data_IF_660985645512
#
_entry.id   IF_660985645512
#
_cell.length_a   1.000
_cell.length_b   1.000
_cell.length_c   1.000
_cell.angle_alpha   90.00
_cell.angle_beta   90.00
_cell.angle_gamma   90.00
#
_symmetry.space_group_name_H-M   'P 1'
#
loop_
_entity.id
_entity.type
_entity.pdbx_description
1 polymer ?
#
# COMPACT_ATOMS: atom_id res chain seq x y z
N UNK A 1 3.39 -10.59 -13.21
CA UNK A 1 3.92 -10.41 -12.03
C UNK A 1 5.35 -9.30 -11.98
N UNK A 2 5.29 -8.85 -10.67
CA UNK A 2 6.51 -7.53 -10.85
C UNK A 2 7.16 -7.51 -9.41
N UNK A 3 8.78 -7.25 -8.89
CA UNK A 3 8.90 -7.65 -7.41
C UNK A 3 9.90 -6.56 -7.64
N UNK A 4 9.71 -5.63 -6.20
CA UNK A 4 11.30 -4.94 -6.56
C UNK A 4 11.41 -4.79 -5.12
N UNK A 5 12.53 -5.04 -4.66
CA UNK A 5 13.36 -4.71 -3.30
C UNK A 5 14.43 -4.13 -3.11
N UNK A 6 14.83 -3.28 -1.82
CA UNK A 6 15.59 -1.87 -1.86
C UNK A 6 16.10 -2.24 -0.55
N UNK A 7 17.71 -1.83 0.11
CA UNK A 7 17.99 -1.44 1.40
C UNK A 7 17.45 -0.11 1.80
N UNK A 8 16.66 0.11 2.78
CA UNK A 8 16.20 1.11 3.35
C UNK A 8 16.91 2.45 3.31
N UNK A 9 18.69 2.00 3.93
CA UNK A 9 18.98 2.78 4.51
C UNK A 9 20.56 3.59 3.31
N UNK A 10 20.58 2.49 2.66
CA UNK A 10 21.59 3.27 1.35
C UNK A 10 20.74 3.01 -0.18
N UNK A 11 19.45 2.53 0.13
CA UNK A 11 18.79 2.88 -1.43
C UNK A 11 19.06 1.86 -2.78
N UNK A 12 19.79 1.30 -2.13
CA UNK A 12 20.63 0.34 -3.76
C UNK A 12 19.27 -0.95 -3.50
N UNK A 13 18.94 -1.15 -4.72
CA UNK A 13 17.70 -1.82 -5.53
C UNK A 13 18.23 -3.07 -5.93
N UNK A 14 18.19 -3.85 -4.45
CA UNK A 14 18.58 -5.39 -4.40
C UNK A 14 17.85 -6.62 -5.44
N UNK A 15 16.68 -6.16 -5.69
CA UNK A 15 15.85 -6.87 -6.45
C UNK A 15 15.26 -6.05 -7.56
N UNK A 16 15.08 -6.16 -8.81
CA UNK A 16 14.00 -5.67 -10.03
C UNK A 16 13.99 -6.78 -10.60
N UNK A 17 12.43 -7.22 -10.50
CA UNK A 17 12.50 -8.39 -11.79
C UNK A 17 10.67 -8.50 -11.75
N UNK A 18 10.32 -8.67 -13.51
CA UNK A 18 9.13 -9.15 -13.94
C UNK A 18 9.07 -10.53 -14.72
N UNK A 19 7.76 -11.24 -14.45
CA UNK A 19 7.33 -12.01 -15.28
C UNK A 19 5.79 -11.82 -16.16
N UNK A 20 5.53 -12.30 -17.04
CA UNK A 20 4.20 -12.72 -17.63
C UNK A 20 3.83 -13.96 -17.67
N UNK A 21 2.89 -14.37 -17.18
CA UNK A 21 1.85 -15.82 -18.21
C UNK A 21 1.64 -16.07 -19.27
N UNK A 22 1.56 -14.42 -19.95
CA UNK A 22 0.88 -14.56 -20.83
C UNK A 22 2.97 -14.57 -22.58
N UNK A 23 2.28 -15.55 -23.02
CA UNK A 23 3.01 -15.48 -24.21
C UNK A 23 3.23 -15.48 -25.27
N UNK A 24 2.14 -13.80 -25.03
CA UNK A 24 1.90 -12.53 -26.23
C UNK A 24 3.38 -12.21 -26.49
N UNK A 25 3.16 -12.06 -27.52
CA UNK A 25 4.05 -11.18 -28.40
C UNK A 25 3.42 -9.38 -28.14
N UNK A 26 2.43 -9.19 -27.84
CA UNK A 26 1.79 -7.90 -27.66
C UNK A 26 2.04 -7.41 -26.15
N UNK A 27 2.66 -7.67 -25.15
CA UNK A 27 3.03 -7.22 -24.08
C UNK A 27 4.38 -7.18 -23.79
N UNK A 28 4.95 -5.87 -24.17
CA UNK A 28 6.38 -5.96 -24.21
C UNK A 28 6.16 -5.23 -22.66
N UNK A 29 6.68 -5.80 -21.74
CA UNK A 29 6.99 -5.70 -19.95
C UNK A 29 7.40 -4.80 -19.29
N UNK A 30 8.38 -4.17 -20.50
CA UNK A 30 9.75 -3.62 -19.99
C UNK A 30 9.20 -2.62 -19.03
N UNK A 31 10.05 -2.45 -17.37
CA UNK A 31 9.92 -2.13 -16.92
C UNK A 31 8.45 -1.42 -16.16
N UNK A 32 7.84 -2.62 -15.91
CA UNK A 32 5.96 -2.47 -15.65
C UNK A 32 6.33 -1.61 -14.28
N UNK A 33 7.32 -2.40 -13.13
CA UNK A 33 7.94 -2.06 -11.96
C UNK A 33 7.77 0.21 -11.92
N UNK A 34 8.28 0.36 -13.09
CA UNK A 34 8.34 1.46 -12.73
C UNK A 34 7.51 2.76 -14.02
N UNK A 35 6.83 1.83 -14.99
CA UNK A 35 6.37 2.56 -15.82
C UNK A 35 4.86 2.08 -15.77
N UNK A 36 4.22 1.63 -15.18
CA UNK A 36 3.15 1.13 -14.78
C UNK A 36 2.26 1.64 -13.89
N UNK A 37 1.06 2.46 -13.78
CA UNK A 37 0.54 3.02 -12.86
C UNK A 37 -0.57 2.33 -12.24
N UNK A 38 -0.77 2.44 -10.94
CA UNK A 38 -2.00 1.60 -10.17
C UNK A 38 -2.87 2.12 -9.14
N UNK A 39 -3.65 1.97 -8.62
CA UNK A 39 -4.13 2.40 -7.56
C UNK A 39 -3.91 0.94 -6.35
N UNK A 40 -2.89 1.48 -5.28
CA UNK A 40 -2.54 0.87 -4.50
C UNK A 40 -3.11 0.29 -3.58
N UNK A 41 -4.37 0.46 -3.73
CA UNK A 41 -5.51 0.53 -2.55
C UNK A 41 -5.01 0.34 -1.11
N UNK A 42 -5.29 -0.67 -0.22
CA UNK A 42 -5.25 -0.41 1.27
C UNK A 42 -3.94 -0.86 1.61
N UNK A 43 -2.92 -1.05 0.83
CA UNK A 43 -1.66 -0.31 0.80
C UNK A 43 -0.80 1.13 0.79
N UNK A 44 -2.29 2.20 0.71
CA UNK A 44 -1.85 3.31 0.89
C UNK A 44 -2.29 3.45 2.50
N UNK A 45 -3.32 2.83 2.83
CA UNK A 45 -3.71 3.27 4.45
C UNK A 45 -2.68 3.55 5.37
N UNK A 46 -1.26 2.95 5.51
CA UNK A 46 -0.31 3.43 6.42
C UNK A 46 0.01 4.94 6.07
N UNK A 47 -0.13 5.67 5.36
CA UNK A 47 0.25 6.68 4.68
C UNK A 47 -1.10 7.52 4.95
N UNK A 48 -2.01 7.49 4.67
CA UNK A 48 -3.52 7.88 5.30
C UNK A 48 -3.51 8.51 6.65
N UNK A 49 -3.44 7.04 7.60
CA UNK A 49 -3.06 7.17 9.14
C UNK A 49 -2.32 7.87 9.46
N UNK A 50 -0.85 8.29 8.78
CA UNK A 50 0.37 9.06 8.99
C UNK A 50 0.06 10.53 9.12
N UNK A 51 -0.96 10.72 8.26
CA UNK A 51 -1.18 12.22 8.06
C UNK A 51 -2.09 12.55 9.17
N UNK A 52 -2.82 11.44 9.53
CA UNK A 52 -3.54 11.95 10.66
C UNK A 52 -3.07 11.97 12.12
N UNK A 53 -1.82 11.42 12.24
CA UNK A 53 -1.25 10.91 13.55
C UNK A 53 -0.12 12.42 13.45
N UNK A 54 0.30 12.80 12.23
CA UNK A 54 1.15 13.81 12.23
C UNK A 54 0.17 15.12 12.84
N UNK A 55 -0.43 15.29 12.17
CA UNK A 55 -1.68 16.27 12.44
C UNK A 55 -2.49 16.55 13.52
N UNK A 56 -2.17 15.29 14.36
CA UNK A 56 -2.83 15.07 15.64
C UNK A 56 -4.52 14.97 15.60
N UNK A 57 -5.16 14.81 14.62
CA UNK A 57 -6.53 14.72 14.31
C UNK A 57 -6.82 13.33 15.51
N UNK A 58 -5.54 12.07 15.11
CA UNK A 58 -6.24 10.79 15.56
C UNK A 58 -5.60 10.56 16.88
N UNK A 59 -6.34 9.70 18.19
CA UNK A 59 -5.75 9.50 19.27
C UNK A 59 -5.28 7.74 18.47
N UNK A 60 -5.09 7.07 18.11
CA UNK A 60 -4.60 5.72 18.06
C UNK A 60 -5.07 4.86 19.41
N UNK A 61 -5.36 5.15 20.22
CA UNK A 61 -6.18 4.22 21.38
C UNK A 61 -7.75 4.82 21.19
N UNK A 62 -7.65 5.78 20.56
CA UNK A 62 -9.48 5.87 20.51
C UNK A 62 -10.13 4.79 19.84
N UNK A 63 -11.17 4.02 20.43
CA UNK A 63 -12.22 3.16 19.56
C UNK A 63 -13.05 3.83 18.81
N UNK A 64 -13.33 3.04 17.14
CA UNK A 64 -14.29 3.44 16.53
C UNK A 64 -15.39 1.95 16.25
N UNK A 65 -16.56 2.94 16.38
CA UNK A 65 -17.83 2.07 16.00
C UNK A 65 -17.94 1.37 14.21
N UNK A 66 -17.06 0.59 13.84
CA UNK A 66 -17.37 0.13 12.64
C UNK A 66 -17.67 -0.92 12.19
N UNK A 67 -18.99 -0.47 11.34
CA UNK A 67 -20.01 -1.25 10.77
C UNK A 67 -19.52 -1.76 9.18
N UNK A 68 -20.06 -2.78 8.55
CA UNK A 68 -19.76 -3.52 7.79
C UNK A 68 -19.70 -1.79 6.22
N UNK A 69 -20.61 -1.32 6.12
CA UNK A 69 -20.75 -0.65 5.21
C UNK A 69 -20.81 1.36 5.44
N UNK A 70 -20.37 1.63 4.80
CA UNK A 70 -20.64 3.27 5.16
C UNK A 70 -21.11 4.36 3.74
N UNK A 71 -21.90 4.87 3.94
CA UNK A 71 -22.20 5.79 3.11
C UNK A 71 -22.06 7.44 3.19
N UNK A 72 -21.42 7.40 2.14
CA UNK A 72 -21.24 9.03 1.89
C UNK A 72 -21.95 9.48 1.15
N UNK A 73 -22.90 8.85 0.36
CA UNK A 73 -23.58 9.03 -0.37
C UNK A 73 -25.23 8.89 -0.12
N UNK A 74 -26.15 9.43 0.73
CA UNK A 74 -27.56 8.77 0.79
C UNK A 74 -28.12 7.86 0.31
N UNK A 75 -28.26 6.85 0.37
CA UNK A 75 -28.99 5.76 -0.35
C UNK A 75 -27.88 4.80 -1.28
N UNK A 76 -26.80 5.05 -1.10
CA UNK A 76 -25.92 4.84 -2.14
C UNK A 76 -25.29 3.05 -1.63
N UNK A 77 -25.69 2.86 -0.49
CA UNK A 77 -25.71 1.10 -0.30
C UNK A 77 -26.93 0.24 -0.74
N UNK A 78 -27.91 1.12 -1.04
CA UNK A 78 -29.38 0.06 -1.10
C UNK A 78 -28.88 -0.12 -2.47
N UNK A 79 -29.25 -1.72 -2.86
CA UNK A 79 -29.29 -2.63 -3.92
C UNK A 79 -30.05 -1.76 -5.24
N UNK A 80 -31.14 -1.21 -5.14
CA UNK A 80 -31.44 -0.55 -6.19
C UNK A 80 -31.31 1.28 -6.87
N UNK A 81 -30.35 1.18 -5.75
CA UNK A 81 -29.90 3.14 -5.98
C UNK A 81 -28.94 2.58 -7.56
N UNK A 82 -29.30 3.48 -8.23
CA UNK A 82 -28.71 3.92 -9.70
C UNK A 82 -28.11 5.13 -9.61
N UNK A 83 -27.87 5.83 -8.84
CA UNK A 83 -27.14 7.55 -8.80
C UNK A 83 -25.69 7.37 -8.62
N UNK A 84 -24.79 7.86 -8.37
CA UNK A 84 -23.75 8.22 -7.88
C UNK A 84 -22.82 7.24 -6.56
N UNK A 85 -21.84 6.65 -7.32
CA UNK A 85 -21.67 5.49 -6.05
C UNK A 85 -21.06 6.28 -5.01
N UNK A 86 -21.41 5.81 -4.05
CA UNK A 86 -20.93 6.22 -2.79
C UNK A 86 -20.72 5.25 -1.33
N UNK A 87 -21.07 4.04 -1.73
CA UNK A 87 -21.45 3.22 -0.57
C UNK A 87 -19.98 2.56 -0.57
N UNK A 88 -19.47 2.53 0.68
CA UNK A 88 -17.71 1.67 0.83
C UNK A 88 -18.28 0.70 1.33
N UNK A 89 -17.40 -0.84 1.80
CA UNK A 89 -17.39 -2.06 2.33
C UNK A 89 -16.69 -2.66 2.33
N UNK A 90 -16.17 -3.01 4.07
CA UNK A 90 -15.19 -3.89 3.92
C UNK A 90 -15.17 -5.29 3.44
N UNK A 91 -14.30 -5.88 3.30
CA UNK A 91 -14.17 -7.07 2.31
C UNK A 91 -14.85 -8.34 2.80
N UNK A 92 -15.01 -8.64 3.93
CA UNK A 92 -15.81 -9.71 4.60
C UNK A 92 -16.66 -9.35 5.20
N UNK A 93 -17.94 -9.27 5.17
CA UNK A 93 -19.32 -8.99 6.11
C UNK A 93 -19.07 -9.26 7.57
N UNK A 94 -19.56 -8.23 8.46
CA UNK A 94 -19.20 -8.45 10.23
C UNK A 94 -20.00 -7.73 10.64
N UNK A 95 -20.98 -8.11 11.74
CA UNK A 95 -21.10 -7.22 12.53
C UNK A 95 -20.71 -6.02 13.11
N UNK A 96 -21.61 -4.82 14.06
CA UNK A 96 -20.29 -3.23 14.10
C UNK A 96 -19.37 -3.96 15.31
N UNK A 97 -18.26 -3.69 14.97
CA UNK A 97 -17.05 -4.16 15.84
C UNK A 97 -16.36 -2.32 16.02
N UNK A 98 -15.80 -2.79 17.84
CA UNK A 98 -14.98 -1.72 18.01
C UNK A 98 -13.91 -1.85 18.01
N UNK A 99 -13.37 -0.62 16.95
CA UNK A 99 -11.93 -1.18 16.67
C UNK A 99 -11.46 0.18 17.23
N UNK A 100 -9.79 0.37 17.73
CA UNK A 100 -8.81 1.79 17.60
C UNK A 100 -8.46 1.65 16.17
N UNK A 101 -7.29 2.51 15.65
CA UNK A 101 -6.69 2.41 14.71
C UNK A 101 -5.75 1.29 14.27
N UNK A 102 -4.98 0.56 15.27
CA UNK A 102 -4.53 -0.40 15.10
C UNK A 102 -5.06 -1.80 14.45
N UNK A 103 -6.27 -1.99 15.26
CA UNK A 103 -6.92 -2.76 14.44
C UNK A 103 -7.75 -2.27 13.25
N UNK A 104 -7.74 -1.49 13.16
CA UNK A 104 -8.73 -1.06 11.54
C UNK A 104 -6.98 -1.21 10.62
N UNK A 105 -5.92 -0.87 10.87
CA UNK A 105 -4.79 -1.25 10.02
C UNK A 105 -4.62 -3.08 9.95
N UNK A 106 -4.54 -3.41 10.77
CA UNK A 106 -4.27 -4.89 10.96
C UNK A 106 -5.76 -5.78 10.05
N UNK A 107 -6.46 -5.11 10.16
CA UNK A 107 -7.76 -6.20 9.39
C UNK A 107 -7.99 -5.15 8.17
N UNK A 108 -7.30 -4.01 7.74
CA UNK A 108 -7.45 -3.49 6.59
C UNK A 108 -8.87 -3.03 6.45
N UNK A 109 -9.61 -2.54 7.53
CA UNK A 109 -10.95 -1.78 7.20
C UNK A 109 -11.04 -0.91 6.46
N UNK A 110 -12.35 -0.99 5.37
CA UNK A 110 -12.32 0.15 4.49
C UNK A 110 -13.05 1.24 5.52
N UNK A 111 -14.23 0.26 5.95
CA UNK A 111 -15.15 1.69 6.88
C UNK A 111 -14.29 2.65 7.94
N UNK A 112 -13.15 1.63 8.61
CA UNK A 112 -12.77 1.93 9.59
C UNK A 112 -12.10 3.33 9.44
N UNK A 113 -11.03 2.93 8.17
CA UNK A 113 -9.97 4.02 7.96
C UNK A 113 -11.18 5.35 6.96
N UNK A 114 -12.38 5.11 6.45
CA UNK A 114 -12.84 6.27 5.97
C UNK A 114 -13.80 7.01 7.23
N UNK A 115 -14.09 6.21 8.35
CA UNK A 115 -14.84 6.85 9.46
C UNK A 115 -13.42 7.67 9.91
N UNK A 116 -12.54 7.62 10.19
CA UNK A 116 -10.91 7.97 10.94
C UNK A 116 -10.73 9.68 9.85
N UNK A 117 -10.65 9.28 8.76
CA UNK A 117 -10.85 10.56 7.97
C UNK A 117 -11.53 11.70 7.57
N UNK A 118 -12.83 10.83 8.02
CA UNK A 118 -13.83 12.28 8.31
C UNK A 118 -14.03 13.89 8.61
N UNK A 119 -13.14 13.37 9.30
CA UNK A 119 -12.96 15.24 10.10
C UNK A 119 -11.93 15.48 9.44
N UNK A 120 -10.81 15.01 8.37
CA UNK A 120 -10.01 15.59 7.65
C UNK A 120 -10.26 16.40 6.57
N UNK A 121 -9.03 16.88 6.07
CA UNK A 121 -8.99 17.36 4.57
C UNK A 121 -8.17 16.67 3.66
N UNK A 122 -8.68 16.16 2.55
CA UNK A 122 -7.88 15.73 1.60
C UNK A 122 -6.77 16.36 0.75
N UNK A 123 -6.55 17.96 1.07
CA UNK A 123 -5.44 18.67 0.99
C UNK A 123 -4.52 17.85 1.97
N UNK A 124 -4.48 17.66 3.04
CA UNK A 124 -3.64 17.40 4.15
C UNK A 124 -2.76 16.18 3.62
N UNK A 125 -4.23 15.06 3.52
CA UNK A 125 -3.48 13.90 3.01
C UNK A 125 -2.68 13.80 1.74
N UNK A 126 -3.22 14.40 0.72
CA UNK A 126 -2.10 14.30 -0.60
C UNK A 126 -1.33 15.24 -0.24
N UNK A 127 -0.84 16.29 0.34
CA UNK A 127 0.14 16.75 1.13
C UNK A 127 1.48 15.86 1.69
N UNK A 128 0.43 15.20 2.47
CA UNK A 128 1.66 14.04 3.46
C UNK A 128 2.05 13.07 2.40
N UNK A 129 0.95 12.70 1.33
CA UNK A 129 1.90 11.52 0.46
C UNK A 129 2.77 12.09 -0.67
N UNK A 130 2.61 13.57 -0.66
CA UNK A 130 4.11 13.64 -1.76
C UNK A 130 4.89 14.13 -1.01
N UNK A 131 5.25 14.16 0.29
CA UNK A 131 6.23 14.45 1.00
C UNK A 131 7.05 12.75 0.83
N UNK A 132 6.19 11.86 0.67
CA UNK A 132 7.32 10.62 0.52
C UNK A 132 7.34 10.19 -0.89
N UNK A 133 6.95 11.22 -1.63
CA UNK A 133 7.38 11.37 -3.39
C UNK A 133 6.09 10.65 -4.18
N UNK A 134 4.95 9.96 -3.73
CA UNK A 134 3.50 10.30 -4.38
C UNK A 134 3.84 11.18 -5.63
N UNK A 135 3.42 11.20 -6.70
CA UNK A 135 2.98 12.16 -7.46
C UNK A 135 4.55 12.74 -7.88
N UNK A 136 5.70 12.18 -8.10
CA UNK A 136 6.47 12.66 -8.67
C UNK A 136 7.60 11.18 -9.00
N UNK A 137 8.50 11.46 -9.78
CA UNK A 137 9.30 10.26 -10.23
C UNK A 137 10.38 10.01 -9.16
N UNK A 138 10.69 8.97 -8.55
CA UNK A 138 11.67 8.52 -7.55
C UNK A 138 13.50 8.77 -8.03
N UNK A 139 13.26 8.60 -9.18
CA UNK A 139 14.65 9.64 -9.77
C UNK A 139 15.46 8.17 -10.23
N UNK A 140 14.98 6.84 -10.20
CA UNK A 140 15.52 5.48 -10.41
C UNK A 140 15.92 5.82 -11.93
N UNK A 141 17.50 5.06 -11.80
CA UNK A 141 18.03 4.90 -13.41
C UNK A 141 17.41 4.10 -14.15
N UNK A 142 15.90 4.58 -14.51
CA UNK A 142 15.54 3.74 -15.29
C UNK A 142 14.64 4.43 -16.51
N UNK A 143 14.48 4.25 -17.46
CA UNK A 143 14.16 5.37 -18.54
C UNK A 143 12.11 4.88 -18.92
N UNK A 144 11.69 6.55 -18.79
CA UNK A 144 10.12 6.66 -19.00
C UNK A 144 9.19 6.10 -17.87
N UNK A 145 10.43 6.25 -16.19
CA UNK A 145 9.33 5.90 -15.42
C UNK A 145 8.11 7.03 -15.43
N UNK A 146 7.38 6.52 -14.57
CA UNK A 146 5.87 7.13 -14.32
C UNK A 146 6.12 8.05 -13.30
N UNK A 147 5.47 9.38 -12.67
CA UNK A 147 5.40 10.02 -11.74
C UNK A 147 3.92 9.89 -10.84
N UNK A 148 3.38 8.90 -11.89
CA UNK A 148 1.97 8.62 -11.06
C UNK A 148 1.03 9.77 -11.44
N UNK A 149 -0.14 9.81 -10.31
CA UNK A 149 -1.17 11.49 -10.49
C UNK A 149 -1.96 10.84 -9.47
N UNK A 150 -2.71 11.81 -8.93
CA UNK A 150 -3.67 12.55 -7.97
C UNK A 150 -5.03 12.49 -8.95
N UNK A 151 -6.12 12.03 -8.85
CA UNK A 151 -7.17 12.96 -9.34
C UNK A 151 -7.55 14.16 -8.85
N UNK A 152 -8.51 14.61 -9.99
CA UNK A 152 -9.06 16.12 -9.48
C UNK A 152 -10.21 15.89 -8.32
N UNK A 153 -10.06 16.49 -7.31
CA UNK A 153 -10.96 16.67 -6.59
C UNK A 153 -12.53 17.20 -6.47
N UNK A 154 -11.96 18.11 -7.13
CA UNK A 154 -13.03 19.80 -6.83
C UNK A 154 -14.16 19.66 -6.96
N UNK A 155 -14.77 18.50 -7.71
CA UNK A 155 -16.50 18.54 -7.46
C UNK A 155 -16.74 16.72 -7.28
N UNK A 156 -15.91 15.70 -6.48
CA UNK A 156 -15.58 14.40 -5.78
C UNK A 156 -15.76 14.37 -4.44
N UNK A 157 -17.34 14.35 -4.34
CA UNK A 157 -18.14 13.89 -3.22
C UNK A 157 -17.65 12.60 -2.15
N UNK A 158 -16.77 11.62 -3.22
CA UNK A 158 -16.50 10.63 -2.46
C UNK A 158 -14.59 10.75 -2.61
N UNK A 159 -14.35 11.51 -3.06
CA UNK A 159 -12.54 11.41 -3.04
C UNK A 159 -11.71 11.64 -1.95
N UNK A 160 -12.28 11.90 -1.08
CA UNK A 160 -11.45 11.68 0.42
C UNK A 160 -11.57 10.30 0.87
N UNK A 161 -12.73 9.59 0.75
CA UNK A 161 -13.12 7.97 1.54
C UNK A 161 -12.61 7.49 0.35
N UNK A 162 -12.60 7.66 -1.18
CA UNK A 162 -11.49 6.77 -2.01
C UNK A 162 -9.99 6.89 -1.65
N UNK A 163 -9.20 8.18 -1.85
CA UNK A 163 -7.97 8.40 -1.89
C UNK A 163 -7.64 7.73 -0.19
N UNK A 164 -8.24 7.80 0.34
CA UNK A 164 -7.93 7.36 2.08
C UNK A 164 -7.89 6.20 2.27
N UNK A 165 -8.43 5.01 1.09
CA UNK A 165 -8.41 3.52 0.86
C UNK A 165 -7.53 3.38 -0.30
N UNK A 166 -6.71 4.06 -0.76
CA UNK A 166 -5.98 4.40 -1.86
C UNK A 166 -6.36 4.18 -3.15
N UNK A 167 -7.73 4.34 -3.43
CA UNK A 167 -8.33 4.80 -4.71
C UNK A 167 -8.15 6.59 -5.24
N UNK A 168 -8.62 7.02 -6.29
CA UNK A 168 -8.46 8.03 -6.61
C UNK A 168 -6.72 8.59 -6.83
N UNK A 169 -5.42 7.78 -7.16
CA UNK A 169 -4.30 7.85 -6.93
C UNK A 169 -3.78 6.79 -7.64
N UNK A 170 -3.16 7.27 -8.04
CA UNK A 170 -2.05 6.30 -9.16
C UNK A 170 -0.29 6.43 -8.94
N UNK A 171 0.02 5.18 -8.38
CA UNK A 171 1.45 4.99 -8.00
C UNK A 171 2.06 4.00 -9.08
N UNK A 172 3.50 3.86 -8.69
CA UNK A 172 4.55 2.91 -9.55
C UNK A 172 4.27 2.03 -8.43
N UNK A 173 5.27 1.15 -8.27
CA UNK A 173 6.08 0.11 -7.71
C UNK A 173 6.73 0.43 -6.74
N UNK A 174 8.12 1.61 -7.37
CA UNK A 174 8.81 2.20 -6.68
C UNK A 174 8.75 3.13 -5.82
N UNK A 175 7.79 4.02 -6.29
CA UNK A 175 6.96 4.70 -5.69
C UNK A 175 6.83 4.37 -3.89
N UNK A 176 5.85 3.19 -3.89
CA UNK A 176 5.83 2.56 -3.12
C UNK A 176 6.94 1.98 -2.27
N UNK A 177 7.82 1.34 -2.76
CA UNK A 177 8.71 0.85 -2.22
C UNK A 177 9.78 2.03 -1.69
N UNK A 178 9.72 3.15 -1.96
CA UNK A 178 10.95 4.42 -1.44
C UNK A 178 9.42 5.05 -0.33
N UNK A 179 8.11 4.85 -0.21
CA UNK A 179 7.41 5.36 0.30
C UNK A 179 7.45 4.43 1.66
N UNK A 180 7.61 3.19 1.86
CA UNK A 180 7.88 2.11 2.19
C UNK A 180 9.41 1.94 3.45
N UNK A 181 10.36 2.86 2.44
CA UNK A 181 11.73 2.63 3.03
C UNK A 181 11.73 3.84 3.95
N UNK A 182 10.81 5.00 3.73
CA UNK A 182 11.01 6.06 4.24
C UNK A 182 10.26 5.70 5.97
N UNK A 183 9.49 4.87 6.25
CA UNK A 183 8.77 4.65 7.39
C UNK A 183 10.06 3.93 7.71
N UNK A 184 10.19 2.58 6.94
CA UNK A 184 11.07 1.48 7.89
C UNK A 184 12.71 2.03 8.38
N UNK A 185 13.26 3.15 7.66
CA UNK A 185 14.57 3.60 8.27
C UNK A 185 14.70 5.01 9.25
N UNK A 186 13.42 5.28 9.78
CA UNK A 186 13.07 6.08 10.74
C UNK A 186 12.76 7.20 10.25
N UNK A 187 12.05 7.30 9.11
CA UNK A 187 11.76 8.67 8.44
C UNK A 187 12.62 9.86 7.71
N UNK A 188 13.74 8.96 7.23
CA UNK A 188 15.03 9.69 6.50
C UNK A 188 14.56 9.58 4.72
N UNK A 189 14.61 10.61 4.37
CA UNK A 189 14.13 10.45 2.25
C UNK A 189 15.41 9.43 1.96
N UNK A 190 15.19 8.85 0.95
CA UNK A 190 15.69 7.93 0.00
C UNK A 190 15.93 8.02 -1.44
N UNK A 191 17.32 8.08 -2.15
CA UNK A 191 17.14 7.80 -3.72
C UNK A 191 17.47 6.20 -3.47
N UNK A 192 16.30 5.94 -3.95
CA UNK A 192 16.35 4.24 -4.86
C UNK A 192 17.63 4.71 -5.85
N UNK A 193 18.78 3.34 -6.06
CA UNK A 193 19.37 3.78 -7.39
C UNK A 193 19.84 2.07 -7.70
N UNK A 194 20.11 2.01 -8.75
CA UNK A 194 20.01 0.59 -9.37
C UNK A 194 21.81 -0.01 -9.10
N UNK A 195 22.09 1.55 -8.91
CA UNK A 195 23.94 1.63 -9.23
C UNK A 195 24.29 1.58 -7.74
N UNK A 196 25.17 0.78 -7.43
CA UNK A 196 25.39 0.78 -5.89
C UNK A 196 26.74 1.78 -6.11
N UNK A 197 25.96 2.72 -5.16
CA UNK A 197 26.87 3.72 -4.50
C UNK A 197 26.22 4.12 -3.38
N UNK A 198 27.40 4.02 -2.58
CA UNK A 198 27.57 4.23 -0.93
C UNK A 198 27.41 6.17 -0.86
N UNK A 199 28.03 6.78 -1.33
CA UNK A 199 27.39 8.08 -0.96
C UNK A 199 26.41 9.03 -0.77
N UNK A 200 25.82 7.75 -1.78
CA UNK A 200 24.62 9.11 -2.22
C UNK A 200 23.30 9.72 -1.07
N UNK A 201 23.48 8.86 0.19
CA UNK A 201 22.53 9.04 0.95
C UNK A 201 23.23 9.49 2.55
N UNK A 202 23.76 9.68 2.76
CA UNK A 202 24.59 10.25 3.58
C UNK A 202 24.40 11.52 4.14
N UNK A 203 23.38 12.35 3.48
CA UNK A 203 22.66 13.23 3.93
C UNK A 203 21.57 13.52 3.60
N UNK A 204 21.17 12.61 4.07
CA UNK A 204 19.24 12.31 3.98
C UNK A 204 18.63 13.55 5.01
N UNK A 205 17.77 14.11 4.54
CA UNK A 205 16.43 15.10 4.57
C UNK A 205 15.27 14.09 5.23
N UNK A 206 15.19 14.65 6.58
CA UNK A 206 14.06 13.79 7.54
C UNK A 206 12.56 14.37 6.68
N UNK A 207 12.02 13.31 6.68
CA UNK A 207 10.55 13.59 6.09
C UNK A 207 9.23 13.60 7.16
N UNK A 208 9.61 12.53 7.61
CA UNK A 208 8.56 12.79 9.16
C UNK A 208 9.61 12.31 10.41
N UNK A 209 8.93 12.58 11.27
CA UNK A 209 9.74 12.10 12.91
C UNK A 209 10.14 10.83 12.82
N UNK A 210 11.40 10.94 13.44
CA UNK A 210 11.52 9.53 14.04
C UNK A 210 10.06 8.58 14.93
N UNK A 211 9.64 9.37 15.93
CA UNK A 211 8.73 8.51 16.56
C UNK A 211 7.58 8.32 15.58
N UNK A 212 7.40 8.88 14.58
CA UNK A 212 5.93 8.75 14.19
C UNK A 212 6.31 7.38 13.44
N UNK A 213 8.07 7.82 12.61
CA UNK A 213 8.05 6.34 11.96
C UNK A 213 7.76 5.45 12.55
N UNK A 214 8.54 4.77 13.88
CA UNK A 214 8.06 3.65 14.86
C UNK A 214 6.84 3.22 15.03
N UNK A 215 5.63 4.58 15.24
CA UNK A 215 4.76 4.36 15.19
C UNK A 215 4.16 3.48 14.12
N UNK A 216 4.46 3.89 12.66
CA UNK A 216 3.85 3.17 11.60
C UNK A 216 4.38 1.95 11.20
N UNK A 217 5.44 1.55 11.79
CA UNK A 217 6.48 0.51 11.72
C UNK A 217 5.83 -0.47 12.78
N UNK A 218 5.43 -0.22 13.83
CA UNK A 218 4.83 -0.96 14.86
C UNK A 218 3.15 -1.25 14.17
N UNK A 219 2.45 -0.29 13.69
CA UNK A 219 0.92 -0.58 12.98
C UNK A 219 1.29 -1.82 11.42
N UNK A 220 2.48 -1.35 11.21
CA UNK A 220 2.86 -2.20 9.86
C UNK A 220 3.14 -3.80 10.72
N UNK A 221 4.34 -4.00 11.37
CA UNK A 221 4.15 -5.13 11.41
C UNK A 221 2.78 -6.00 12.31
N UNK A 222 1.55 -5.00 13.35
CA UNK A 222 0.90 -5.61 13.80
C UNK A 222 -0.38 -6.57 12.61
N UNK A 223 0.07 -5.96 11.28
CA UNK A 223 -0.65 -6.47 10.24
C UNK A 223 -0.11 -8.16 9.48
N UNK A 224 1.10 -7.97 10.22
CA UNK A 224 1.47 -9.67 10.63
C UNK A 224 1.70 -10.44 11.48
N UNK A 225 1.57 -9.69 12.89
CA UNK A 225 1.98 -10.37 14.09
C UNK A 225 0.36 -10.58 14.59
N UNK A 226 -0.74 -9.69 14.44
CA UNK A 226 -1.73 -9.23 14.97
C UNK A 226 -2.65 -10.76 14.44
N UNK A 227 -3.74 -11.25 15.26
CA UNK A 227 -4.38 -12.46 15.31
C UNK A 227 -5.55 -12.16 14.52
N UNK A 228 -5.75 -10.84 13.69
CA UNK A 228 -6.34 -10.48 12.75
C UNK A 228 -5.66 -9.90 11.15
N UNK A 229 -4.55 -10.26 11.53
CA UNK A 229 -3.36 -9.57 10.18
C UNK A 229 -3.98 -10.42 8.56
N UNK A 230 -4.28 -9.15 8.17
CA UNK A 230 -4.07 -9.05 6.94
C UNK A 230 -2.50 -10.35 5.93
N UNK A 231 -1.51 -9.89 6.55
CA UNK A 231 -0.55 -10.71 6.56
C UNK A 231 0.22 -11.60 7.52
N UNK A 232 -0.56 -12.45 8.21
CA UNK A 232 -0.33 -13.77 8.91
C UNK A 232 0.60 -14.49 8.39
N UNK A 233 0.11 -14.92 7.03
CA UNK A 233 1.41 -15.68 6.15
C UNK A 233 2.82 -15.34 5.92
N UNK A 234 3.50 -14.13 6.40
CA UNK A 234 4.13 -13.90 6.65
C UNK A 234 5.04 -13.78 8.27
N UNK A 235 4.86 -14.30 8.84
CA UNK A 235 4.96 -14.86 9.94
C UNK A 235 6.23 -15.92 9.95
N UNK A 236 7.20 -15.03 10.51
CA UNK A 236 8.92 -16.42 10.16
C UNK A 236 9.36 -16.09 12.03
N UNK A 237 10.05 -17.17 12.22
CA UNK A 237 10.71 -17.33 13.52
C UNK A 237 11.69 -16.36 13.30
N UNK A 238 11.82 -15.87 14.55
CA UNK A 238 13.24 -15.21 14.42
C UNK A 238 13.39 -13.58 13.50
N UNK A 239 12.74 -13.48 12.96
CA UNK A 239 12.46 -12.08 11.83
C UNK A 239 11.41 -11.09 12.51
N UNK A 240 11.11 -10.06 12.17
CA UNK A 240 10.13 -8.62 12.10
C UNK A 240 10.27 -8.36 11.24
N UNK A 241 8.79 -9.10 10.40
CA UNK A 241 8.43 -8.37 9.43
C UNK A 241 7.27 -7.16 9.41
N UNK A 242 7.39 -6.26 8.69
CA UNK A 242 5.68 -5.54 8.65
C UNK A 242 5.48 -5.26 7.20
N UNK A 243 4.32 -4.94 6.84
CA UNK A 243 3.78 -4.42 5.79
C UNK A 243 2.00 -4.22 5.68
N UNK A 244 1.57 -4.42 4.66
CA UNK A 244 0.48 -3.66 4.18
C UNK A 244 0.01 -4.91 2.78
N UNK A 245 -1.04 -5.52 2.86
CA UNK A 245 -1.27 -6.28 1.59
C UNK A 245 -2.36 -4.95 1.02
N UNK A 246 -1.83 -4.78 -0.39
CA UNK A 246 -3.25 -4.59 -1.18
C UNK A 246 -3.89 -5.14 -2.17
N UNK A 247 -5.52 -4.36 -2.54
CA UNK A 247 -6.15 -5.33 -3.48
C UNK A 247 -6.96 -4.37 -4.05
N UNK A 248 -7.25 -3.86 -5.31
CA UNK A 248 -7.49 -2.79 -6.22
C UNK A 248 -7.93 -4.06 -7.02
N UNK A 249 -9.41 -3.35 -7.55
CA UNK A 249 -10.15 -3.66 -9.14
C UNK A 249 -8.74 -3.26 -10.07
N UNK A 250 -8.62 -4.23 -11.05
CA UNK A 250 -7.98 -4.00 -12.33
C UNK A 250 -9.30 -2.49 -13.29
N UNK A 251 -8.54 -1.36 -13.24
CA UNK A 251 -9.45 -0.51 -14.37
C UNK A 251 -9.03 -0.74 -15.74
N UNK A 252 -9.90 -1.18 -16.55
CA UNK A 252 -9.89 -1.73 -18.22
C UNK A 252 -10.27 0.01 -19.02
N UNK A 253 -9.48 0.45 -20.04
CA UNK A 253 -9.67 1.48 -20.70
C UNK A 253 -11.09 1.20 -21.81
N UNK A 254 -11.97 2.22 -21.71
CA UNK A 254 -12.95 2.12 -21.78
C UNK A 254 -14.55 0.87 -21.16
N UNK A 255 -14.56 0.27 -20.34
CA UNK A 255 -15.22 -0.84 -19.64
C UNK A 255 -15.41 0.05 -18.49
N UNK A 256 -14.09 0.34 -17.40
CA UNK A 256 -14.11 0.71 -16.12
C UNK A 256 -13.86 -0.50 -15.55
N UNK A 257 -13.50 -0.47 -14.15
CA UNK A 257 -13.30 -1.10 -13.19
C UNK A 257 -13.65 -2.82 -13.27
N UNK A 258 -12.83 -3.75 -13.50
CA UNK A 258 -12.76 -5.10 -13.38
C UNK A 258 -13.59 -5.96 -12.13
N UNK A 259 -14.63 -6.49 -12.52
CA UNK A 259 -15.23 -7.10 -11.03
C UNK A 259 -14.32 -9.00 -11.08
N UNK A 260 -13.52 -8.86 -12.01
CA UNK A 260 -12.44 -10.77 -12.21
C UNK A 260 -11.42 -10.32 -12.09
N UNK A 261 -10.73 -9.20 -12.35
CA UNK A 261 -9.59 -8.59 -12.00
C UNK A 261 -9.06 -7.91 -11.25
N UNK A 262 -7.83 -8.31 -10.33
CA UNK A 262 -7.21 -7.30 -9.18
C UNK A 262 -6.24 -7.45 -9.63
N UNK A 263 -5.68 -6.08 -9.20
CA UNK A 263 -4.18 -6.07 -8.53
C UNK A 263 -3.91 -6.64 -7.58
N UNK A 264 -3.57 -7.18 -6.91
CA UNK A 264 -2.34 -7.78 -5.55
C UNK A 264 -1.63 -7.59 -5.18
N UNK A 265 -1.33 -6.87 -3.93
CA UNK A 265 -0.01 -6.74 -3.75
C UNK A 265 0.51 -7.01 -2.21
N UNK A 266 1.54 -6.57 -1.96
CA UNK A 266 2.07 -6.99 -0.41
C UNK A 266 3.45 -6.32 -0.68
N UNK A 267 3.22 -4.83 0.29
CA UNK A 267 4.67 -3.90 0.25
C UNK A 267 4.41 -3.65 1.32
N UNK A 268 6.03 -4.24 2.13
CA UNK A 268 6.62 -3.82 3.21
C UNK A 268 8.01 -4.18 3.81
N UNK A 269 8.55 -4.66 4.77
CA UNK A 269 10.24 -4.84 5.16
C UNK A 269 10.38 -5.98 6.16
N UNK A 270 11.51 -6.12 6.15
CA UNK A 270 12.27 -7.37 7.23
C UNK A 270 13.26 -6.46 7.57
N UNK A 271 13.19 -6.50 8.82
CA UNK A 271 14.70 -6.50 9.85
C UNK A 271 15.49 -6.95 9.70
N UNK A 272 16.84 -6.52 9.19
CA UNK A 272 17.88 -7.39 9.43
C UNK A 272 19.12 -6.60 10.26
N UNK A 273 20.25 -6.85 10.24
CA UNK A 273 21.07 -6.67 11.10
C UNK A 273 22.13 -5.40 10.24
N UNK A 274 21.73 -5.31 8.85
CA UNK A 274 22.32 -4.60 7.94
C UNK A 274 21.39 -3.42 7.76
N UNK A 275 20.17 -3.11 8.50
CA UNK A 275 19.05 -2.13 8.24
C UNK A 275 17.73 -3.31 7.99
N UNK A 276 16.52 -2.59 7.58
CA UNK A 276 15.60 -3.15 6.80
C UNK A 276 15.90 -2.88 5.16
N UNK A 277 15.27 -4.31 5.15
CA UNK A 277 14.84 -4.80 3.47
C UNK A 277 13.84 -4.37 3.67
N UNK A 278 13.49 -3.52 2.51
CA UNK A 278 11.87 -2.71 2.09
C UNK A 278 11.67 -3.79 0.70
N UNK A 279 10.42 -4.32 0.09
CA UNK A 279 10.35 -4.83 -1.16
C UNK A 279 8.56 -4.56 -1.31
N UNK A 280 8.60 -4.94 -2.89
CA UNK A 280 6.47 -4.73 -2.78
C UNK A 280 6.66 -5.96 -3.86
N UNK A 281 5.78 -7.01 -3.68
CA UNK A 281 5.51 -7.65 -4.81
C UNK A 281 3.63 -7.21 -5.26
N UNK A 282 3.92 -7.11 -6.52
CA UNK A 282 2.98 -7.65 -7.21
C UNK A 282 2.43 -8.24 -8.23
N UNK A 283 1.15 -8.75 -8.33
CA UNK A 283 0.12 -9.54 -9.35
C UNK A 283 -0.68 -8.61 -10.00
N UNK A 284 -0.36 -8.20 -11.21
CA UNK A 284 -1.28 -7.87 -12.45
C UNK A 284 -2.21 -8.17 -12.80
N UNK A 285 -3.61 -7.67 -12.74
CA UNK A 285 -4.41 -8.30 -13.35
C UNK A 285 -4.72 -10.14 -12.88
N UNK A 286 -4.75 -10.05 -11.49
CA UNK A 286 -4.87 -11.66 -10.76
C UNK A 286 -5.95 -11.91 -11.19
N UNK A 287 -6.49 -13.36 -11.17
CA UNK A 287 -7.88 -13.69 -11.51
C UNK A 287 -8.37 -14.74 -10.69
N UNK A 288 -9.25 -14.65 -9.53
CA UNK A 288 -9.95 -15.87 -9.09
C UNK A 288 -10.05 -17.20 -9.44
N UNK A 289 -9.36 -18.16 -9.06
CA UNK A 289 -9.57 -19.26 -9.77
C UNK A 289 -10.66 -20.03 -9.19
N UNK A 290 -11.33 -21.44 -9.79
CA UNK A 290 -13.04 -21.49 -9.28
C UNK A 290 -12.88 -21.99 -7.73
N UNK A 291 -12.07 -22.62 -7.43
CA UNK A 291 -11.67 -23.51 -5.97
C UNK A 291 -10.85 -22.50 -4.97
N UNK A 292 -10.82 -20.75 -5.48
CA UNK A 292 -10.58 -19.82 -4.59
C UNK A 292 -11.40 -18.64 -5.08
N UNK A 293 -12.62 -18.26 -4.17
CA UNK A 293 -13.71 -17.03 -4.24
C UNK A 293 -12.71 -16.04 -3.87
N UNK A 294 -11.18 -16.02 -3.43
CA UNK A 294 -10.62 -14.63 -2.96
C UNK A 294 -9.33 -14.64 -3.06
N UNK A 295 -9.38 -13.54 -4.42
CA UNK A 295 -7.90 -13.32 -4.91
C UNK A 295 -7.99 -12.32 -4.22
N UNK A 296 -6.73 -12.08 -3.26
CA UNK A 296 -6.32 -10.76 -2.33
C UNK A 296 -4.74 -10.89 -2.20
N UNK A 297 -4.18 -9.96 -1.64
CA UNK A 297 -2.56 -9.35 -1.55
C UNK A 297 -2.04 -10.05 -0.34
N UNK A 298 -3.06 -10.69 0.82
CA UNK A 298 -2.77 -12.02 1.84
C UNK A 298 -2.58 -13.35 1.10
N UNK A 299 -3.34 -13.68 0.18
CA UNK A 299 -3.15 -15.05 -0.41
C UNK A 299 -2.32 -14.93 -1.61
N UNK A 300 -2.08 -13.69 -2.40
CA UNK A 300 -1.07 -14.46 -3.50
C UNK A 300 0.42 -13.71 -3.46
N UNK A 301 0.19 -11.85 -3.58
CA UNK A 301 1.42 -11.45 -2.88
C UNK A 301 2.43 -11.68 -1.55
N UNK A 302 1.57 -12.14 -0.88
CA UNK A 302 2.36 -11.92 0.72
C UNK A 302 2.88 -13.28 0.58
N UNK A 303 2.82 -14.75 0.10
CA UNK A 303 3.72 -15.91 -0.17
C UNK A 303 4.80 -15.86 -0.79
N UNK A 304 4.67 -14.88 -2.17
CA UNK A 304 6.33 -14.67 -3.09
C UNK A 304 6.94 -13.67 -2.42
N UNK A 305 6.63 -13.02 -1.33
CA UNK A 305 7.31 -11.92 -0.15
C UNK A 305 8.23 -12.44 0.52
N UNK A 306 7.57 -13.69 1.23
CA UNK A 306 8.03 -14.69 2.27
C UNK A 306 8.59 -15.58 1.39
N UNK A 307 9.17 -15.80 0.44
CA UNK A 307 9.77 -16.61 -0.05
C UNK A 307 11.08 -15.89 -0.30
N UNK A 308 10.94 -14.82 -1.55
CA UNK A 308 12.41 -13.52 -1.44
C UNK A 308 12.74 -13.27 0.12
N UNK A 309 12.09 -12.72 0.73
CA UNK A 309 12.84 -12.97 1.99
C UNK A 309 13.38 -13.54 2.23
N UNK A 310 12.84 -15.25 2.48
CA UNK A 310 14.05 -15.80 2.80
C UNK A 310 15.20 -16.79 2.41
N UNK A 311 15.13 -16.07 1.08
CA UNK A 311 16.39 -16.07 0.13
C UNK A 311 17.53 -14.94 0.23
N UNK A 312 17.13 -13.98 0.72
CA UNK A 312 17.90 -12.33 1.32
C UNK A 312 18.45 -12.71 2.68
N UNK A 313 17.77 -13.11 3.28
CA UNK A 313 18.12 -13.18 4.66
C UNK A 313 18.85 -14.28 5.19
N UNK A 314 20.05 -15.04 5.39
CA UNK A 314 20.53 -15.77 5.77
C UNK A 314 19.99 -16.78 7.67
N UNK A 315 19.37 -17.78 7.44
CA UNK A 315 18.91 -18.83 8.46
C UNK A 315 19.85 -18.23 9.77
N UNK A 316 18.45 -17.80 10.84
CA UNK A 316 19.21 -17.65 11.78
C UNK A 316 19.02 -18.68 13.11
#
# INVERSE_FOLDING_TARGET
CSVVFANSLTGEVLISSETSSLDNEYFNIDLISARANYEPGSALKIFTIGSLIESDIVDENNSYLVEYEIEIIDGSCDDNYTGLKGCFRDFLKHEPLNLNVKEIIERSSNVGTIKIVNNSNIDDIEDFLKKFGFGSKTGVELSGESKGSFAEYNTCKTCLSSLSIGYSINTTQYQMVKGYSIIANGGKDIQLSLLRNLDQNLNQKRIISYDLSNRLKKLLINVVEGDNGTGKSLRMDGYVIGGKTGTSRTYLEGIGYSDKRFNTSFTGFIETNEGPIVGSVILWGAIGSPISEYVTGGSTAAPIFKNIVRNLVPDK
#
